data_IF_130397869229
#
_entry.id   IF_130397869229
#
_cell.length_a   1.000
_cell.length_b   1.000
_cell.length_c   1.000
_cell.angle_alpha   90.00
_cell.angle_beta   90.00
_cell.angle_gamma   90.00
#
_symmetry.space_group_name_H-M   'P 1'
#
loop_
_entity.id
_entity.type
_entity.pdbx_description
1 polymer ?
#
# COMPACT_ATOMS: atom_id res chain seq x y z
N UNK A 1 12.14 -10.06 16.00
CA UNK A 1 11.02 -10.43 14.85
C UNK A 1 10.81 -9.31 14.10
N UNK A 2 10.75 -9.72 12.79
CA UNK A 2 10.70 -8.66 11.59
C UNK A 2 9.00 -8.29 11.69
N UNK A 3 8.55 -6.73 10.61
CA UNK A 3 7.75 -6.39 11.34
C UNK A 3 7.34 -5.97 9.54
N UNK A 4 5.86 -5.96 9.57
CA UNK A 4 5.11 -5.20 8.20
C UNK A 4 4.45 -3.73 8.94
N UNK A 5 4.58 -3.23 8.44
CA UNK A 5 2.93 -1.97 8.54
C UNK A 5 2.18 -2.06 6.69
N UNK A 6 1.40 -2.07 6.96
CA UNK A 6 0.30 -2.08 5.90
C UNK A 6 -0.56 -0.88 6.30
N UNK A 7 -0.93 0.16 5.51
CA UNK A 7 -1.21 1.31 5.48
C UNK A 7 -2.35 1.33 4.32
N UNK A 8 -3.98 1.27 4.76
CA UNK A 8 -5.18 0.72 4.06
C UNK A 8 -5.86 -0.34 4.00
N UNK A 9 -4.92 -1.31 5.63
CA UNK A 9 -5.40 -2.43 5.89
C UNK A 9 -7.37 -2.38 5.99
N UNK A 10 -7.44 -3.10 5.10
CA UNK A 10 -8.60 -3.53 4.54
C UNK A 10 -9.30 -5.13 4.85
N UNK A 11 -10.32 -5.51 4.95
CA UNK A 11 -10.66 -7.20 5.02
C UNK A 11 -10.57 -7.71 3.25
N UNK A 12 -9.82 -7.27 2.66
CA UNK A 12 -9.28 -7.91 1.03
C UNK A 12 -7.80 -7.77 1.44
N UNK A 13 -7.54 -6.75 0.27
CA UNK A 13 -5.76 -7.24 0.22
C UNK A 13 -5.13 -6.60 1.29
N UNK A 14 -5.05 -5.80 2.07
CA UNK A 14 -4.35 -5.69 3.51
C UNK A 14 -4.55 -6.43 4.97
N UNK A 15 -5.73 -7.49 5.03
CA UNK A 15 -5.63 -8.62 5.32
C UNK A 15 -4.56 -10.06 4.51
N UNK A 16 -4.82 -10.26 2.98
CA UNK A 16 -4.47 -10.81 2.38
C UNK A 16 -2.98 -10.96 2.13
N UNK A 17 -2.22 -9.58 2.34
CA UNK A 17 -0.75 -9.60 2.62
C UNK A 17 -0.61 -9.23 4.08
N UNK A 18 -1.03 -9.25 5.34
CA UNK A 18 -1.20 -9.30 6.32
C UNK A 18 -1.02 -10.65 7.13
N UNK A 19 -1.57 -12.21 6.43
CA UNK A 19 -1.72 -13.34 6.30
C UNK A 19 -0.21 -13.89 5.52
N UNK A 20 0.17 -13.15 4.73
CA UNK A 20 1.20 -13.74 3.82
C UNK A 20 2.65 -13.14 4.64
N UNK A 21 3.06 -12.41 4.95
CA UNK A 21 4.10 -12.09 5.93
C UNK A 21 3.98 -12.75 7.19
N UNK A 22 2.78 -12.26 8.04
CA UNK A 22 2.72 -12.95 9.11
C UNK A 22 2.80 -14.32 9.08
N UNK A 23 2.05 -15.21 7.92
CA UNK A 23 2.99 -16.85 8.12
C UNK A 23 4.07 -17.03 7.88
N UNK A 24 5.23 -15.56 7.76
CA UNK A 24 6.68 -15.88 7.57
C UNK A 24 7.33 -15.51 8.68
N UNK A 25 6.74 -15.41 10.19
CA UNK A 25 7.19 -14.86 10.92
C UNK A 25 7.02 -13.08 11.17
N UNK A 26 6.51 -12.64 10.13
CA UNK A 26 6.34 -11.21 10.82
C UNK A 26 5.57 -10.68 11.50
N UNK A 27 5.70 -9.81 12.82
CA UNK A 27 4.35 -9.14 13.57
C UNK A 27 4.19 -8.05 11.93
N UNK A 28 2.30 -7.81 12.24
CA UNK A 28 1.69 -6.56 11.64
C UNK A 28 0.90 -6.05 12.23
N UNK A 29 1.81 -4.27 11.45
CA UNK A 29 1.21 -3.08 12.35
C UNK A 29 -0.25 -2.79 11.13
N UNK A 30 -1.46 -3.17 11.78
CA UNK A 30 -2.42 -2.43 11.12
C UNK A 30 -2.89 -0.74 11.09
N UNK A 31 -2.52 0.04 9.32
CA UNK A 31 -2.98 1.01 9.73
C UNK A 31 -4.15 1.41 8.34
N UNK A 32 -5.72 2.10 9.40
CA UNK A 32 -6.68 3.03 8.52
C UNK A 32 -7.00 3.51 9.70
N UNK A 33 -8.09 4.17 8.98
CA UNK A 33 -8.56 4.82 9.85
C UNK A 33 -9.68 4.39 11.11
N UNK A 34 -10.58 3.31 10.56
CA UNK A 34 -11.40 3.26 11.70
C UNK A 34 -10.61 2.05 12.28
N UNK A 35 -10.49 2.44 13.98
CA UNK A 35 -10.20 1.30 14.63
C UNK A 35 -10.94 0.08 14.94
N UNK A 36 -12.27 -0.17 15.22
CA UNK A 36 -13.07 -1.26 15.53
C UNK A 36 -12.48 -2.12 14.14
N UNK A 37 -12.86 -1.70 12.86
CA UNK A 37 -12.16 -2.65 12.00
C UNK A 37 -10.96 -3.39 11.98
N UNK A 38 -9.73 -2.68 12.39
CA UNK A 38 -8.44 -3.08 12.75
C UNK A 38 -8.51 -3.76 13.65
N UNK A 39 -9.15 -3.69 14.88
CA UNK A 39 -9.63 -4.53 15.90
C UNK A 39 -9.73 -6.38 15.36
N UNK A 40 -10.70 -5.76 14.93
CA UNK A 40 -11.49 -7.19 14.41
C UNK A 40 -10.57 -7.78 13.67
N UNK A 41 -9.21 -6.87 12.25
CA UNK A 41 -8.63 -7.68 11.77
C UNK A 41 -7.52 -8.30 12.35
N UNK A 42 -7.19 -7.74 13.54
CA UNK A 42 -5.94 -7.91 14.13
C UNK A 42 -6.41 -9.49 15.12
N UNK A 43 -7.45 -9.01 15.73
CA UNK A 43 -8.33 -10.36 16.14
C UNK A 43 -8.54 -11.60 15.20
N UNK A 44 -8.69 -11.28 13.87
CA UNK A 44 -8.80 -12.15 13.01
C UNK A 44 -7.22 -12.95 12.98
N UNK A 45 -6.74 -12.27 12.90
CA UNK A 45 -5.03 -12.34 12.80
C UNK A 45 -4.23 -13.34 14.01
N UNK A 46 -4.95 -12.82 15.05
CA UNK A 46 -4.36 -13.54 16.02
C UNK A 46 -4.94 -14.58 16.28
N UNK A 47 -6.63 -15.37 16.11
CA UNK A 47 -6.53 -16.28 15.80
C UNK A 47 -5.81 -17.48 14.66
N UNK A 48 -5.16 -16.79 13.96
CA UNK A 48 -4.35 -17.36 12.77
C UNK A 48 -3.20 -18.10 13.66
N UNK A 49 -2.78 -17.34 14.51
CA UNK A 49 -1.18 -17.34 15.32
C UNK A 49 -0.42 -16.33 14.53
N UNK A 50 -0.53 -15.39 13.92
CA UNK A 50 -0.26 -13.83 13.73
C UNK A 50 -0.35 -13.03 14.81
N UNK A 51 0.65 -12.54 15.15
CA UNK A 51 0.91 -11.29 16.15
C UNK A 51 0.31 -10.14 15.19
N UNK A 52 -0.27 -9.53 15.49
CA UNK A 52 -1.04 -8.28 15.19
C UNK A 52 -1.69 -7.22 15.96
N UNK A 53 -1.36 -5.81 15.33
CA UNK A 53 -2.31 -4.30 16.05
C UNK A 53 -2.78 -3.36 15.27
N UNK A 54 -3.45 -2.76 15.93
CA UNK A 54 -4.01 -1.75 15.16
C UNK A 54 -3.41 -0.24 15.58
N UNK A 55 -3.25 0.39 14.57
CA UNK A 55 -2.48 1.91 14.76
C UNK A 55 -3.49 2.75 13.63
N UNK A 56 -4.76 3.45 14.33
CA UNK A 56 -5.68 4.56 13.69
C UNK A 56 -4.80 5.11 13.16
N UNK A 57 -4.95 5.31 11.70
CA UNK A 57 -4.55 6.90 11.48
C UNK A 57 -5.25 7.00 10.21
N UNK A 58 -5.40 8.24 9.38
CA UNK A 58 -5.97 8.87 8.15
C UNK A 58 -4.84 8.98 7.54
N UNK A 59 -4.82 8.68 6.37
CA UNK A 59 -2.97 8.98 4.82
C UNK A 59 -3.30 10.66 4.99
N UNK A 60 -4.46 11.37 5.19
CA UNK A 60 -4.73 12.55 4.98
C UNK A 60 -4.22 13.56 6.00
N UNK A 61 -4.07 12.86 6.91
CA UNK A 61 -3.60 14.03 8.31
C UNK A 61 -1.72 13.03 8.28
N UNK A 62 -0.99 13.64 8.30
CA UNK A 62 0.98 13.36 8.09
C UNK A 62 0.91 12.97 9.51
N UNK A 63 0.37 13.93 10.24
CA UNK A 63 1.49 14.00 11.50
C UNK A 63 0.72 12.78 12.19
N UNK A 64 -0.64 12.89 12.72
CA UNK A 64 -1.34 11.24 13.10
C UNK A 64 -0.72 10.16 12.15
N UNK A 65 -0.36 9.71 11.02
CA UNK A 65 -0.13 8.88 9.81
C UNK A 65 1.44 8.71 10.34
N UNK A 66 2.16 9.52 10.52
CA UNK A 66 3.71 9.44 11.46
C UNK A 66 4.06 8.92 12.40
N UNK A 67 2.19 9.69 13.26
CA UNK A 67 2.66 8.94 14.60
C UNK A 67 2.53 7.55 14.72
N UNK A 68 1.24 7.21 14.23
CA UNK A 68 0.96 5.58 14.12
C UNK A 68 1.59 4.55 13.75
N UNK A 69 3.03 5.07 12.65
CA UNK A 69 4.15 4.53 12.47
C UNK A 69 5.18 4.37 13.35
N UNK A 70 5.25 5.23 14.05
CA UNK A 70 6.56 5.17 15.25
C UNK A 70 5.68 4.65 16.56
N UNK A 71 4.31 4.43 16.78
CA UNK A 71 3.82 3.50 17.77
C UNK A 71 4.31 2.03 17.27
N UNK A 72 4.17 1.84 15.90
CA UNK A 72 3.99 0.62 15.47
C UNK A 72 5.41 0.33 15.92
N UNK A 73 6.68 0.86 15.20
CA UNK A 73 7.95 0.80 15.38
C UNK A 73 8.05 0.68 16.91
N UNK A 74 7.76 1.03 18.12
CA UNK A 74 8.13 0.80 19.09
C UNK A 74 7.32 -0.26 19.75
N UNK A 75 5.76 -0.97 18.75
CA UNK A 75 5.47 -2.15 19.02
C UNK A 75 6.48 -3.10 19.02
N UNK A 76 6.84 -3.33 18.02
CA UNK A 76 7.61 -4.28 16.97
C UNK A 76 9.17 -4.24 17.12
N UNK A 77 9.75 -2.85 17.46
CA UNK A 77 11.09 -3.01 17.37
C UNK A 77 11.75 -2.60 16.25
N UNK A 78 10.79 -1.69 15.11
CA UNK A 78 11.13 -1.62 14.28
C UNK A 78 10.12 -1.68 12.90
N UNK A 79 10.16 -1.21 11.74
CA UNK A 79 9.39 -1.20 10.38
C UNK A 79 10.45 -1.78 9.51
N UNK A 80 10.15 -3.12 9.00
CA UNK A 80 11.24 -3.82 8.11
C UNK A 80 10.64 -3.37 6.43
N UNK A 81 9.10 -3.80 6.95
CA UNK A 81 8.59 -3.55 5.16
C UNK A 81 7.58 -2.71 5.85
N UNK A 82 7.41 -1.77 4.78
CA UNK A 82 6.08 -0.10 4.44
C UNK A 82 5.49 -1.13 3.11
N UNK A 83 4.11 -1.46 3.48
CA UNK A 83 3.13 -1.79 2.35
C UNK A 83 2.26 -0.44 2.40
N UNK A 84 1.86 0.17 1.54
CA UNK A 84 1.07 1.43 0.98
C UNK A 84 -0.41 1.25 0.14
N UNK A 85 -1.16 1.08 0.67
CA UNK A 85 -2.39 0.64 -0.28
C UNK A 85 -3.78 1.52 0.13
N UNK A 86 -3.59 2.35 0.19
CA UNK A 86 -4.87 3.14 0.98
C UNK A 86 -6.04 2.75 -0.29
N UNK A 87 -6.82 1.87 0.21
CA UNK A 87 -8.28 1.89 -1.14
C UNK A 87 -9.30 3.63 -0.92
N UNK A 88 -9.88 3.88 -1.32
CA UNK A 88 -10.92 4.66 -1.46
C UNK A 88 -12.21 4.41 -2.07
N UNK A 89 -13.30 3.96 -1.64
CA UNK A 89 -14.58 3.50 -2.16
C UNK A 89 -14.43 4.56 -3.47
N UNK A 90 -14.20 4.08 -4.84
CA UNK A 90 -14.85 4.51 -6.08
C UNK A 90 -15.81 4.99 -6.06
N UNK A 91 -17.33 4.40 -5.92
CA UNK A 91 -18.39 4.99 -5.44
C UNK A 91 -18.60 6.53 -4.95
N UNK A 92 -17.58 6.95 -4.36
CA UNK A 92 -17.32 8.38 -3.51
C UNK A 92 -16.37 9.31 -4.30
N UNK A 93 -15.73 8.57 -5.36
CA UNK A 93 -14.65 9.04 -6.05
C UNK A 93 -15.38 10.00 -7.36
N UNK A 94 -15.51 11.29 -7.54
CA UNK A 94 -15.52 11.98 -8.85
C UNK A 94 -14.69 11.61 -9.97
N UNK A 95 -15.10 10.30 -10.73
CA UNK A 95 -14.01 9.99 -11.70
C UNK A 95 -14.20 10.79 -12.88
N UNK A 96 -13.58 11.44 -13.63
CA UNK A 96 -13.70 12.22 -14.68
C UNK A 96 -12.99 11.75 -15.86
N UNK A 97 -13.09 11.99 -17.21
CA UNK A 97 -12.32 11.51 -18.30
C UNK A 97 -11.10 12.79 -18.27
N UNK A 98 -10.22 13.15 -18.69
CA UNK A 98 -9.05 13.70 -19.01
C UNK A 98 -9.69 15.39 -20.08
N UNK A 99 -10.30 15.41 -20.89
CA UNK A 99 -11.02 16.49 -21.03
C UNK A 99 -11.93 17.10 -20.23
N UNK A 100 -12.28 16.86 -19.55
CA UNK A 100 -13.30 17.14 -18.09
C UNK A 100 -12.64 17.25 -16.91
N UNK A 101 -11.46 16.75 -16.82
CA UNK A 101 -11.03 16.78 -15.61
C UNK A 101 -10.25 18.45 -15.28
N UNK A 102 -10.66 19.01 -13.92
CA UNK A 102 -10.70 19.92 -13.43
C UNK A 102 -9.21 19.88 -12.60
N UNK A 103 -8.39 20.97 -12.16
CA UNK A 103 -7.23 20.42 -11.05
C UNK A 103 -7.72 20.29 -9.59
N UNK A 104 -8.53 20.54 -9.27
CA UNK A 104 -9.67 20.29 -8.18
C UNK A 104 -9.72 18.74 -8.26
N UNK A 105 -10.25 18.06 -9.06
CA UNK A 105 -10.65 16.75 -9.51
C UNK A 105 -9.15 15.89 -9.26
N UNK A 106 -8.27 15.78 -9.49
CA UNK A 106 -6.74 15.19 -9.49
C UNK A 106 -6.10 15.61 -8.12
N UNK A 107 -6.42 16.37 -7.53
CA UNK A 107 -5.89 17.30 -6.08
C UNK A 107 -6.43 15.92 -4.95
N UNK A 108 -7.50 15.37 -4.23
CA UNK A 108 -7.87 14.23 -4.12
C UNK A 108 -6.98 12.80 -3.85
N UNK A 109 -6.90 12.96 -5.49
CA UNK A 109 -6.07 11.42 -5.89
C UNK A 109 -4.58 11.67 -4.93
N UNK A 110 -4.06 12.72 -5.74
CA UNK A 110 -2.80 13.05 -4.94
C UNK A 110 -2.58 12.76 -3.66
N UNK A 111 -3.63 13.34 -2.60
CA UNK A 111 -3.33 13.79 -1.26
C UNK A 111 -3.66 12.51 -0.77
N UNK A 112 -3.95 11.55 -1.25
CA UNK A 112 -3.87 9.75 -0.54
C UNK A 112 -3.15 8.90 -1.09
N UNK A 113 -2.71 9.40 -2.76
CA UNK A 113 -2.23 8.26 -3.26
C UNK A 113 -0.40 8.87 -3.12
N UNK A 114 0.07 10.10 -3.48
CA UNK A 114 1.04 10.57 -3.41
C UNK A 114 1.72 11.06 -2.21
N UNK A 115 1.01 11.59 -1.38
CA UNK A 115 1.33 12.79 -0.61
C UNK A 115 1.26 12.02 0.79
N UNK A 116 0.65 11.24 1.25
CA UNK A 116 0.63 9.98 1.94
C UNK A 116 1.39 9.10 2.02
N UNK A 117 1.83 8.47 0.83
CA UNK A 117 2.85 7.99 0.34
C UNK A 117 4.13 8.41 0.93
N UNK A 118 4.56 9.78 0.44
CA UNK A 118 5.71 10.42 1.11
C UNK A 118 5.90 10.58 2.06
N UNK A 119 4.36 10.68 3.33
CA UNK A 119 4.65 11.04 4.26
C UNK A 119 4.99 9.96 5.30
N UNK A 120 4.22 8.72 4.79
CA UNK A 120 5.32 6.84 5.72
C UNK A 120 6.35 7.15 5.10
N UNK A 121 7.23 7.32 3.71
CA UNK A 121 7.75 6.84 3.36
C UNK A 121 9.35 7.65 4.27
N UNK A 122 8.90 8.93 4.79
CA UNK A 122 9.97 9.70 5.52
C UNK A 122 9.67 9.51 6.84
N UNK A 123 8.65 8.80 7.78
CA UNK A 123 8.66 8.28 8.59
C UNK A 123 9.23 6.83 8.86
N UNK A 124 9.79 6.11 7.90
CA UNK A 124 10.35 4.83 8.27
C UNK A 124 11.85 4.80 7.30
N UNK A 125 12.05 5.35 6.41
CA UNK A 125 12.90 5.21 5.39
C UNK A 125 14.70 5.59 6.14
N UNK A 126 14.67 6.74 6.86
CA UNK A 126 15.68 6.90 7.98
C UNK A 126 16.39 5.83 8.71
N UNK A 127 15.15 4.92 9.51
CA UNK A 127 15.64 3.93 10.27
C UNK A 127 15.77 2.97 9.45
N UNK A 128 15.13 2.69 8.10
CA UNK A 128 15.95 1.20 7.16
C UNK A 128 17.20 1.97 6.85
N UNK A 129 17.80 2.90 6.43
CA UNK A 129 18.76 3.15 5.84
C UNK A 129 19.71 3.26 7.11
N UNK A 130 19.72 3.59 8.31
CA UNK A 130 20.28 3.18 9.13
C UNK A 130 20.72 1.74 9.29
N UNK A 131 19.65 1.13 9.50
CA UNK A 131 20.04 -0.90 9.27
C UNK A 131 20.49 -0.98 8.32
N UNK A 132 20.34 -0.30 6.88
CA UNK A 132 21.21 -0.85 5.82
C UNK A 132 20.12 -2.07 5.07
N UNK A 133 19.00 -1.90 5.57
CA UNK A 133 17.85 -3.13 5.16
C UNK A 133 16.28 -2.48 5.34
N UNK A 134 15.25 -2.85 4.36
CA UNK A 134 13.96 -2.20 4.29
C UNK A 134 13.45 -2.61 3.11
N UNK A 135 11.99 -2.77 3.30
CA UNK A 135 11.20 -3.01 1.74
C UNK A 135 10.48 -1.74 1.96
N UNK A 136 10.06 -1.07 0.73
CA UNK A 136 8.88 -0.14 0.86
C UNK A 136 7.96 -0.62 -0.19
N UNK A 137 7.05 -1.35 -0.14
CA UNK A 137 5.65 -1.33 -1.31
C UNK A 137 4.39 -0.34 -1.38
N UNK A 138 4.99 0.29 -3.02
CA UNK A 138 3.73 0.88 -2.96
C UNK A 138 2.64 -0.10 -3.97
N UNK A 139 1.01 -0.21 -3.87
CA UNK A 139 -0.09 -0.46 -4.73
C UNK A 139 -0.87 0.53 -5.41
N UNK A 140 -1.00 0.97 -6.01
CA UNK A 140 -2.47 1.14 -6.94
C UNK A 140 -3.05 0.52 -8.35
N UNK A 141 -3.67 1.16 -8.98
CA UNK A 141 -4.43 0.80 -10.20
C UNK A 141 -3.63 0.09 -11.44
N UNK A 142 -3.25 -0.51 -11.95
CA UNK A 142 -2.65 -0.78 -13.44
C UNK A 142 -3.05 0.65 -14.33
N UNK A 143 -3.81 1.47 -14.26
CA UNK A 143 -3.98 2.73 -15.05
C UNK A 143 -3.07 3.65 -14.83
N UNK A 144 -2.05 3.67 -13.89
CA UNK A 144 -0.46 3.86 -13.80
C UNK A 144 0.11 3.52 -14.82
N UNK A 145 -0.18 2.47 -15.42
CA UNK A 145 0.96 2.01 -16.54
C UNK A 145 0.17 2.61 -17.82
N UNK A 146 -1.36 1.45 -17.70
CA UNK A 146 -2.03 1.91 -19.11
C UNK A 146 -3.23 2.54 -18.89
N UNK A 147 -3.35 3.68 -19.00
CA UNK A 147 -4.36 4.23 -18.65
C UNK A 147 -5.41 4.36 -18.83
N UNK A 148 -6.66 4.45 -18.79
CA UNK A 148 -8.01 4.14 -19.18
C UNK A 148 -8.63 5.79 -19.15
N UNK A 149 -9.45 6.17 -19.97
CA UNK A 149 -9.75 7.54 -20.51
C UNK A 149 -11.22 7.62 -19.45
N UNK A 150 -12.20 7.09 -18.51
CA UNK A 150 -12.49 7.22 -17.87
C UNK A 150 -12.33 7.36 -16.42
N UNK A 151 -11.08 7.58 -16.08
CA UNK A 151 -10.39 7.40 -15.01
C UNK A 151 -9.06 8.81 -14.80
N UNK A 152 -9.24 9.63 -15.98
CA UNK A 152 -8.12 10.72 -16.31
C UNK A 152 -7.45 11.17 -15.00
N UNK A 153 -8.50 11.46 -13.88
CA UNK A 153 -8.21 12.67 -12.40
C UNK A 153 -7.50 11.25 -11.94
N UNK A 154 -8.30 10.00 -11.62
CA UNK A 154 -7.25 9.09 -11.11
C UNK A 154 -5.79 8.71 -11.28
N UNK A 155 -5.88 8.25 -12.82
CA UNK A 155 -5.23 7.80 -13.81
C UNK A 155 -4.01 8.49 -13.51
N UNK A 156 -3.79 9.71 -13.58
CA UNK A 156 -2.84 11.08 -12.81
C UNK A 156 -2.05 10.76 -11.89
N UNK A 157 -3.15 10.42 -10.40
CA UNK A 157 -2.22 10.68 -9.49
C UNK A 157 -1.61 8.97 -9.51
N UNK A 158 -2.52 8.25 -10.22
CA UNK A 158 -1.67 6.96 -9.66
C UNK A 158 -0.10 6.74 -10.80
N UNK A 159 -0.09 7.50 -11.78
CA UNK A 159 1.05 7.67 -12.73
C UNK A 159 2.35 8.41 -11.98
N UNK A 160 1.80 9.61 -11.06
CA UNK A 160 2.27 10.70 -10.66
C UNK A 160 3.18 9.49 -9.16
N UNK A 161 2.46 8.98 -8.58
CA UNK A 161 2.71 7.98 -7.17
C UNK A 161 3.58 7.11 -8.27
N UNK A 162 3.11 6.58 -9.18
CA UNK A 162 4.53 5.06 -9.97
C UNK A 162 5.57 5.49 -10.36
N UNK A 163 5.87 6.94 -11.07
CA UNK A 163 7.04 8.10 -11.52
C UNK A 163 7.69 7.87 -10.62
N UNK A 164 6.69 8.27 -9.12
CA UNK A 164 8.08 8.91 -7.98
C UNK A 164 8.73 7.53 -6.97
N UNK A 165 7.93 6.64 -6.74
CA UNK A 165 8.94 5.13 -6.60
C UNK A 165 9.66 4.40 -7.69
N UNK A 166 9.41 4.98 -8.75
CA UNK A 166 11.16 3.83 -9.84
C UNK A 166 11.66 5.15 -9.54
N UNK A 167 11.88 6.32 -9.23
CA UNK A 167 12.92 7.18 -9.00
C UNK A 167 13.54 7.23 -7.26
N UNK A 168 12.49 6.44 -6.60
CA UNK A 168 12.78 6.78 -4.84
C UNK A 168 13.33 5.08 -5.56
N UNK A 169 13.07 3.73 -5.74
CA UNK A 169 14.17 2.54 -5.97
C UNK A 169 15.60 3.13 -7.13
N UNK A 170 15.75 4.24 -7.85
CA UNK A 170 17.07 4.28 -8.07
C UNK A 170 17.83 5.24 -7.48
N UNK A 171 17.19 6.36 -6.55
CA UNK A 171 17.92 6.49 -5.73
C UNK A 171 18.50 6.04 -4.29
N UNK A 172 17.74 4.52 -4.01
CA UNK A 172 17.77 3.67 -2.71
C UNK A 172 18.62 2.80 -3.11
N UNK A 173 19.64 2.88 -4.37
CA UNK A 173 20.72 1.60 -4.95
C UNK A 173 21.63 2.17 -3.82
N UNK A 174 22.15 0.75 -3.51
CA UNK A 174 23.62 0.64 -2.92
C UNK A 174 23.12 0.79 -1.28
N UNK A 175 21.94 0.84 -0.79
CA UNK A 175 21.61 1.00 0.70
C UNK A 175 20.68 0.19 1.14
N UNK A 176 21.03 -0.78 0.62
CA UNK A 176 20.30 -2.36 1.19
C UNK A 176 18.64 -2.09 1.67
N UNK A 177 18.15 -0.61 0.90
CA UNK A 177 16.36 -0.35 0.73
C UNK A 177 15.67 -0.45 -0.10
N UNK A 178 15.15 -1.35 -0.54
CA UNK A 178 14.05 -1.66 -1.86
C UNK A 178 13.12 -0.49 -2.18
N UNK A 179 12.73 0.02 -2.78
CA UNK A 179 11.04 0.23 -3.25
C UNK A 179 10.75 0.14 -4.29
N UNK A 180 9.35 -0.67 -4.56
CA UNK A 180 8.91 -1.43 -5.61
C UNK A 180 7.48 -1.30 -5.60
N UNK A 181 6.71 -1.19 -6.78
CA UNK A 181 5.91 -0.50 -7.51
C UNK A 181 4.54 -1.74 -7.52
N UNK A 182 3.30 -1.77 -7.20
CA UNK A 182 2.34 -3.21 -7.76
C UNK A 182 1.27 -2.17 -8.07
N UNK A 183 0.79 -2.27 -9.82
CA UNK A 183 0.04 -2.11 -10.21
C UNK A 183 -1.13 -3.37 -10.59
N UNK A 184 -2.02 -3.20 -10.08
CA UNK A 184 -3.24 -4.12 -10.13
C UNK A 184 -4.26 -3.74 -10.79
N UNK A 185 -4.41 -4.75 -12.45
CA UNK A 185 -5.26 -4.64 -13.17
C UNK A 185 -6.18 -5.33 -13.53
N UNK A 186 -6.67 -6.09 -11.82
CA UNK A 186 -8.33 -6.80 -11.99
C UNK A 186 -8.72 -5.96 -10.72
N UNK A 187 -10.03 -6.90 -10.42
CA UNK A 187 -11.02 -6.18 -9.46
C UNK A 187 -10.46 -7.27 -8.39
N UNK A 188 -10.38 -6.71 -6.98
CA UNK A 188 -10.27 -7.64 -5.72
C UNK A 188 -11.76 -7.99 -5.60
N UNK A 189 -11.52 -9.19 -5.58
CA UNK A 189 -13.37 -9.88 -4.93
C UNK A 189 -14.01 -10.48 -5.94
N UNK A 190 -15.13 -10.23 -5.30
CA UNK A 190 -16.56 -10.07 -6.36
C UNK A 190 -17.43 -9.05 -6.30
N UNK A 191 -18.35 -8.80 -7.32
CA UNK A 191 -19.16 -7.94 -7.89
C UNK A 191 -18.20 -7.02 -7.88
N UNK A 192 -17.47 -7.12 -9.22
CA UNK A 192 -16.38 -6.12 -9.83
C UNK A 192 -17.40 -5.58 -11.03
N UNK A 193 -17.40 -4.60 -12.15
CA UNK A 193 -18.21 -4.18 -13.02
C UNK A 193 -18.09 -5.41 -14.20
N UNK A 194 -19.07 -5.23 -14.87
CA UNK A 194 -18.90 -6.15 -15.98
C UNK A 194 -18.05 -5.82 -16.88
N UNK A 195 -17.09 -7.34 -17.05
CA UNK A 195 -15.90 -7.25 -18.56
C UNK A 195 -14.64 -6.75 -18.04
N UNK A 196 -14.67 -6.78 -16.87
CA UNK A 196 -13.39 -6.23 -15.77
C UNK A 196 -13.09 -7.33 -15.27
N UNK A 197 -11.63 -8.48 -15.08
CA UNK A 197 -11.22 -9.21 -14.92
C UNK A 197 -10.98 -9.20 -13.34
N UNK A 198 -11.53 -10.42 -12.60
CA UNK A 198 -11.46 -10.30 -11.03
C UNK A 198 -10.57 -11.56 -10.64
N UNK A 199 -9.77 -11.33 -9.52
CA UNK A 199 -9.12 -12.37 -8.71
C UNK A 199 -9.26 -11.81 -7.00
N UNK A 200 -9.07 -13.11 -6.64
CA UNK A 200 -9.05 -13.00 -5.02
C UNK A 200 -7.92 -12.47 -4.85
N UNK A 201 -8.07 -11.48 -3.14
CA UNK A 201 -6.72 -11.05 -2.43
C UNK A 201 -5.90 -12.10 -2.22
N UNK A 202 -5.99 -13.68 -2.17
CA UNK A 202 -5.36 -14.45 -1.78
C UNK A 202 -4.44 -14.57 -3.10
N UNK A 203 -4.88 -14.48 -4.33
CA UNK A 203 -4.08 -15.05 -5.52
C UNK A 203 -3.38 -14.25 -6.02
N UNK A 204 -3.25 -12.37 -5.25
CA UNK A 204 -2.32 -11.33 -5.47
C UNK A 204 -1.59 -11.27 -4.13
N UNK A 205 -1.77 -11.57 -3.26
CA UNK A 205 -0.91 -11.33 -2.01
C UNK A 205 0.35 -11.61 -1.80
N UNK A 206 0.87 -13.38 -2.39
CA UNK A 206 2.22 -13.48 -2.65
C UNK A 206 3.02 -12.75 -3.22
N UNK A 207 2.83 -11.91 -4.49
CA UNK A 207 3.20 -11.16 -5.09
C UNK A 207 4.30 -10.39 -4.31
N UNK A 208 3.69 -9.96 -3.09
CA UNK A 208 3.98 -8.79 -2.44
C UNK A 208 5.24 -9.31 -1.56
N UNK A 209 5.69 -10.52 -1.02
CA UNK A 209 6.30 -11.86 -0.65
C UNK A 209 7.40 -11.71 -1.66
N UNK A 210 7.18 -11.93 -3.07
CA UNK A 210 8.05 -12.13 -3.86
C UNK A 210 9.17 -11.14 -3.99
N UNK A 211 8.42 -9.98 -4.08
CA UNK A 211 9.41 -8.82 -4.40
C UNK A 211 10.02 -8.67 -3.35
N UNK A 212 9.45 -8.81 -1.86
CA UNK A 212 10.45 -8.32 -0.64
C UNK A 212 11.67 -9.51 -0.85
N UNK A 213 11.38 -10.57 -0.77
CA UNK A 213 12.77 -11.63 -0.81
C UNK A 213 13.10 -11.55 -2.21
N UNK A 214 12.76 -11.53 -3.36
CA UNK A 214 13.46 -11.79 -4.79
C UNK A 214 14.53 -10.24 -4.74
N UNK A 215 13.63 -9.29 -4.73
CA UNK A 215 14.27 -7.95 -4.79
C UNK A 215 14.98 -7.69 -6.46
N UNK A 216 14.15 -8.39 -7.17
CA UNK A 216 14.98 -8.61 -8.48
C UNK A 216 14.25 -7.60 -9.38
N UNK A 217 12.85 -7.56 -9.05
CA UNK A 217 11.97 -6.03 -9.22
C UNK A 217 11.50 -4.85 -8.83
N UNK A 218 11.59 -3.86 -9.65
CA UNK A 218 11.45 -2.51 -8.93
C UNK A 218 9.77 -2.51 -9.42
N UNK A 219 9.22 -3.12 -10.10
CA UNK A 219 7.39 -3.01 -10.85
C UNK A 219 7.22 -4.31 -11.07
N UNK A 220 5.92 -4.97 -10.37
CA UNK A 220 4.92 -5.77 -10.68
C UNK A 220 3.82 -5.32 -11.53
N UNK A 221 3.05 -5.97 -12.47
CA UNK A 221 1.66 -5.53 -12.84
C UNK A 221 1.31 -7.28 -12.84
N UNK A 222 -0.46 -6.97 -11.90
CA UNK A 222 -1.14 -8.23 -11.97
C UNK A 222 -2.08 -8.04 -12.96
N UNK A 223 -1.98 -8.63 -13.33
CA UNK A 223 -3.46 -9.05 -14.80
C UNK A 223 -3.67 -10.72 -14.61
N UNK A 224 -5.18 -10.95 -14.85
CA UNK A 224 -5.67 -12.09 -15.61
C UNK A 224 -5.62 -12.28 -16.94
#
# INVERSE_FOLDING_TARGET
VPSIAIIGAGPGMGLAIARTFGSQGFDVALIARNRDKLNDLAGRLDAEGITAAAFPADVLDHDALTQALKDAATRFGGIDVLEYSPGGSLESTPLTAPSETNPSDVQWAMDILLYGAIAATRAVLPVMREAGAGTLLYTNGAGSVDPTPMLGNLNAAQAALRNWVLSLHKELADTGVQAAHVAIGVWIGTGGPPGVPAASAEEVAPLYWDLHTQRDEVERVFTV
#
